data_IF_871488900404
#
_entry.id   IF_871488900404
#
_cell.length_a   1.000
_cell.length_b   1.000
_cell.length_c   1.000
_cell.angle_alpha   90.00
_cell.angle_beta   90.00
_cell.angle_gamma   90.00
#
_symmetry.space_group_name_H-M   'P 1'
#
loop_
_entity.id
_entity.type
_entity.pdbx_description
1 polymer ?
#
# COMPACT_ATOMS: atom_id res chain seq x y z
N UNK A 1 4.17 1.20 -19.96
CA UNK A 1 3.36 1.30 -18.66
C UNK A 1 2.86 0.24 -18.34
N UNK A 2 3.09 -0.14 -16.94
CA UNK A 2 2.78 -1.65 -16.76
C UNK A 2 0.94 -1.50 -16.29
N UNK A 3 0.12 -1.90 -16.66
CA UNK A 3 -1.23 -1.51 -16.61
C UNK A 3 -1.82 -2.00 -14.94
N UNK A 4 -0.97 -2.72 -14.39
CA UNK A 4 -1.35 -3.03 -13.09
C UNK A 4 -0.88 -2.32 -12.07
N UNK A 5 -0.03 -1.33 -12.17
CA UNK A 5 0.88 -0.64 -11.42
C UNK A 5 0.14 0.70 -11.19
N UNK A 6 -0.13 1.29 -12.65
CA UNK A 6 -0.54 2.23 -12.31
C UNK A 6 -2.07 2.29 -11.69
N UNK A 7 -2.73 0.89 -11.58
CA UNK A 7 -4.11 0.32 -11.45
C UNK A 7 -3.99 0.67 -10.08
N UNK A 8 -2.82 0.11 -9.16
CA UNK A 8 -2.06 -0.38 -7.90
C UNK A 8 -2.27 1.04 -6.73
N UNK A 9 -0.93 1.87 -8.17
CA UNK A 9 -0.99 3.02 -7.15
C UNK A 9 -2.51 4.02 -6.67
N UNK A 10 -3.22 4.28 -7.73
CA UNK A 10 -4.56 4.72 -8.19
C UNK A 10 -5.28 3.92 -6.88
N UNK A 11 -5.49 2.73 -7.10
CA UNK A 11 -5.95 2.33 -5.71
C UNK A 11 -5.55 2.72 -3.93
N UNK A 12 -3.95 1.98 -3.81
CA UNK A 12 -3.15 2.20 -2.55
C UNK A 12 -3.82 4.06 -2.51
N UNK A 13 -3.32 4.74 -3.10
CA UNK A 13 -3.68 6.17 -2.51
C UNK A 13 -5.02 6.73 -2.09
N UNK A 14 -6.03 5.73 -2.27
CA UNK A 14 -7.09 6.69 -2.23
C UNK A 14 -7.24 6.12 -0.41
N UNK A 15 -6.51 5.56 -0.07
CA UNK A 15 -6.63 4.95 1.78
C UNK A 15 -7.98 4.64 2.28
N UNK A 16 -8.69 4.17 1.27
CA UNK A 16 -10.18 3.68 1.37
C UNK A 16 -9.84 2.26 1.43
N UNK A 17 -10.26 1.54 2.74
CA UNK A 17 -9.87 0.17 3.16
C UNK A 17 -10.72 -0.52 1.96
N UNK A 18 -11.71 -0.55 1.50
CA UNK A 18 -13.09 -1.07 0.50
C UNK A 18 -12.62 -1.39 -0.66
N UNK A 19 -11.95 -0.33 -1.35
CA UNK A 19 -11.45 -0.25 -2.94
C UNK A 19 -10.38 -1.20 -2.51
N UNK A 20 -9.12 -0.87 -1.69
CA UNK A 20 -7.95 -1.36 -1.74
C UNK A 20 -8.63 -3.47 -1.62
N UNK A 21 -9.01 -3.24 -1.04
CA UNK A 21 -9.94 -4.91 -0.47
C UNK A 21 -10.14 -5.33 -1.83
N UNK A 22 -11.45 -4.59 -2.67
CA UNK A 22 -11.89 -5.10 -3.92
C UNK A 22 -10.56 -5.30 -4.60
N UNK A 23 -9.65 -4.43 -4.50
CA UNK A 23 -8.52 -4.90 -5.61
C UNK A 23 -7.82 -5.73 -4.80
N UNK A 24 -7.72 -5.85 -4.34
CA UNK A 24 -7.19 -7.01 -4.03
C UNK A 24 -7.57 -8.65 -4.17
N UNK A 25 -8.96 -8.63 -3.93
CA UNK A 25 -9.85 -9.85 -4.38
C UNK A 25 -9.95 -10.34 -5.84
N UNK A 26 -9.78 -9.13 -6.69
CA UNK A 26 -9.56 -8.67 -7.88
C UNK A 26 -8.68 -9.82 -8.69
N UNK A 27 -7.56 -9.73 -7.65
CA UNK A 27 -5.73 -9.98 -8.18
C UNK A 27 -5.48 -10.98 -6.85
N UNK A 28 -6.22 -12.07 -6.50
CA UNK A 28 -6.29 -12.99 -5.73
C UNK A 28 -5.18 -12.58 -5.00
N UNK A 29 -4.85 -11.46 -4.04
CA UNK A 29 -4.25 -11.64 -3.21
C UNK A 29 -4.66 -11.63 -1.96
N UNK A 30 -3.66 -12.07 -0.51
CA UNK A 30 -3.54 -12.60 0.30
C UNK A 30 -3.71 -11.69 1.31
N UNK A 31 -4.84 -11.67 2.02
CA UNK A 31 -5.28 -10.26 2.94
C UNK A 31 -4.93 -10.67 4.43
N UNK A 32 -4.27 -9.91 5.12
CA UNK A 32 -4.31 -9.67 6.55
C UNK A 32 -5.41 -9.73 7.40
N UNK A 33 -6.02 -10.91 8.54
CA UNK A 33 -6.93 -10.49 9.08
C UNK A 33 -6.64 -9.20 10.12
N UNK A 34 -5.62 -9.47 10.31
CA UNK A 34 -5.61 -8.46 11.35
C UNK A 34 -5.01 -6.89 10.85
N UNK A 35 -5.64 -5.74 11.06
CA UNK A 35 -5.98 -4.50 10.74
C UNK A 35 -4.84 -3.46 10.76
N UNK A 36 -3.69 -3.85 11.71
CA UNK A 36 -2.50 -3.28 11.78
C UNK A 36 -1.83 -3.69 10.92
N UNK A 37 -1.54 -4.97 10.40
CA UNK A 37 -0.78 -5.68 9.32
C UNK A 37 -1.57 -5.15 7.74
N UNK A 38 -2.88 -5.51 7.86
CA UNK A 38 -3.35 -4.49 6.76
C UNK A 38 -2.68 -3.39 6.26
N UNK A 39 -2.47 -2.32 6.93
CA UNK A 39 -2.58 -0.87 6.98
C UNK A 39 -0.87 -0.96 6.84
N UNK A 40 -0.03 -1.78 7.25
CA UNK A 40 1.41 -1.66 7.54
C UNK A 40 1.84 -2.44 5.55
N UNK A 41 1.15 -3.32 5.26
CA UNK A 41 1.30 -3.62 4.09
C UNK A 41 0.74 -2.58 2.97
N UNK A 42 -0.47 -1.66 2.86
CA UNK A 42 -0.96 -1.06 1.93
C UNK A 42 0.42 0.15 2.07
N UNK A 43 0.89 0.83 3.23
CA UNK A 43 2.05 1.78 3.42
C UNK A 43 3.27 1.16 2.82
N UNK A 44 3.64 0.10 2.94
CA UNK A 44 4.67 -0.52 2.39
C UNK A 44 4.92 -0.51 1.06
N UNK A 45 3.41 -1.14 0.41
CA UNK A 45 3.23 -1.06 -0.77
C UNK A 45 3.71 0.61 -1.33
N UNK A 46 2.97 1.40 -0.73
CA UNK A 46 3.20 2.61 -1.74
C UNK A 46 4.91 2.84 -1.79
N UNK A 47 5.25 2.75 -0.49
CA UNK A 47 6.58 3.16 -0.49
C UNK A 47 7.61 2.48 -1.91
N UNK A 48 7.41 1.46 -1.64
CA UNK A 48 8.23 0.41 -2.25
C UNK A 48 7.65 0.40 -4.23
N UNK A 49 6.28 0.98 -4.44
CA UNK A 49 5.88 1.26 -5.87
C UNK A 49 6.89 2.13 -6.81
N UNK A 50 7.53 1.69 -7.72
CA UNK A 50 8.15 2.69 -8.24
C UNK A 50 7.50 3.49 -9.19
N UNK A 51 6.05 3.36 -9.36
CA UNK A 51 5.63 5.07 -10.07
C UNK A 51 4.90 5.86 -9.06
N UNK A 52 5.32 6.17 -7.90
CA UNK A 52 4.98 6.76 -7.14
C UNK A 52 6.39 7.75 -6.44
N UNK A 53 5.31 8.59 -6.48
CA UNK A 53 6.38 10.21 -6.07
C UNK A 53 7.21 10.45 -4.84
N UNK A 54 8.36 11.18 -4.02
CA UNK A 54 8.82 10.97 -3.17
C UNK A 54 7.50 11.67 -1.88
N UNK A 55 6.73 12.89 -2.50
CA UNK A 55 5.47 13.31 -1.58
C UNK A 55 4.69 12.30 -1.92
N UNK A 56 4.42 11.50 -2.48
CA UNK A 56 3.26 10.75 -2.31
C UNK A 56 3.60 9.72 -1.33
N UNK A 57 4.90 9.07 -1.26
CA UNK A 57 5.65 8.26 -0.01
C UNK A 57 5.72 8.88 0.87
N UNK A 58 5.50 10.18 1.38
CA UNK A 58 5.95 10.83 2.86
C UNK A 58 4.92 10.11 3.71
N UNK A 59 4.05 10.44 3.32
CA UNK A 59 2.74 10.13 4.78
C UNK A 59 2.97 8.66 5.02
N UNK A 60 3.24 7.85 3.72
CA UNK A 60 3.23 6.52 4.33
C UNK A 60 4.44 5.79 4.77
N UNK A 61 5.35 6.91 5.00
CA UNK A 61 6.76 6.77 5.60
C UNK A 61 6.86 7.31 7.13
N UNK A 62 6.18 8.01 7.25
CA UNK A 62 5.99 8.24 8.05
C UNK A 62 4.91 7.77 9.41
N UNK A 63 3.79 7.25 8.63
CA UNK A 63 2.80 6.34 8.85
C UNK A 63 3.23 4.86 9.71
N UNK A 64 4.04 4.22 9.10
CA UNK A 64 5.39 3.35 9.05
C UNK A 64 6.19 3.33 9.81
N UNK A 65 6.61 4.39 10.25
CA UNK A 65 7.78 4.79 12.09
C UNK A 65 6.82 5.07 12.75
N UNK A 66 5.61 5.81 12.65
CA UNK A 66 5.00 5.84 13.98
C UNK A 66 4.25 4.56 14.40
N UNK A 67 4.44 3.12 13.69
CA UNK A 67 3.91 2.33 14.14
C UNK A 67 4.84 1.18 14.43
N UNK A 68 6.18 1.71 14.45
CA UNK A 68 6.98 0.91 14.85
C UNK A 68 7.88 -0.39 13.65
N UNK A 69 7.31 -0.27 12.06
CA UNK A 69 7.35 -0.78 10.88
C UNK A 69 8.53 -0.02 10.20
N UNK A 70 9.39 -1.00 9.44
CA UNK A 70 10.32 -0.23 8.24
C UNK A 70 9.58 -0.19 6.93
N UNK A 71 9.79 0.54 5.76
CA UNK A 71 9.71 0.72 4.56
C UNK A 71 10.16 -0.45 3.68
N UNK A 72 11.05 -1.09 4.32
CA UNK A 72 11.56 -2.60 3.54
C UNK A 72 9.95 -3.43 3.50
N UNK A 73 10.12 -4.37 2.37
CA UNK A 73 9.11 -5.68 1.93
C UNK A 73 9.80 -6.82 2.93
N UNK A 74 10.68 -6.95 2.98
CA UNK A 74 11.59 -8.06 3.74
C UNK A 74 12.42 -7.71 5.07
#
# INVERSE_FOLDING_TARGET
MNSYQDELKKVLLTYDADKIKEFMHKHNKNMPRNNLAFWAGVHKGICNLPNCTNEEKEFSRKWLKKHGFKEEIF
#
